data_IF_035808761213
#
_entry.id   IF_035808761213
#
_cell.length_a   1.000
_cell.length_b   1.000
_cell.length_c   1.000
_cell.angle_alpha   90.00
_cell.angle_beta   90.00
_cell.angle_gamma   90.00
#
_symmetry.space_group_name_H-M   'P 1'
#
loop_
_entity.id
_entity.type
_entity.pdbx_description
1 polymer ?
#
# COMPACT_ATOMS: atom_id res chain seq x y z
N UNK A 1 -5.30 24.48 -29.25
CA UNK A 1 -5.11 23.42 -28.42
C UNK A 1 -3.71 23.72 -27.61
N UNK A 2 -3.74 23.65 -26.00
CA UNK A 2 -2.72 24.01 -25.78
C UNK A 2 -1.59 23.04 -25.39
N UNK A 3 -0.19 23.18 -25.16
CA UNK A 3 0.02 21.53 -25.28
C UNK A 3 -0.66 20.60 -23.84
N UNK A 4 -0.49 19.49 -23.88
CA UNK A 4 -0.33 19.05 -22.59
C UNK A 4 0.17 18.89 -21.29
N UNK A 5 1.38 19.00 -21.71
CA UNK A 5 2.42 19.27 -20.77
C UNK A 5 2.19 20.51 -20.03
N UNK A 6 1.55 21.86 -20.82
CA UNK A 6 1.46 22.98 -20.01
C UNK A 6 0.57 23.18 -18.68
N UNK A 7 -0.69 22.33 -18.92
CA UNK A 7 -1.58 21.72 -17.84
C UNK A 7 -0.89 21.49 -16.22
N UNK A 8 0.21 20.71 -16.52
CA UNK A 8 0.79 20.18 -15.56
C UNK A 8 1.62 20.68 -15.27
N UNK A 9 2.73 21.90 -15.57
CA UNK A 9 3.46 22.83 -14.69
C UNK A 9 3.18 23.54 -14.05
N UNK A 10 1.47 23.66 -14.67
CA UNK A 10 0.34 25.03 -13.83
C UNK A 10 0.42 24.07 -12.70
N UNK A 11 -0.08 22.61 -12.74
CA UNK A 11 -0.19 21.84 -11.27
C UNK A 11 1.01 21.83 -10.85
N UNK A 12 2.12 21.60 -11.14
CA UNK A 12 3.14 21.50 -10.59
C UNK A 12 3.82 22.89 -9.72
N UNK A 13 3.49 23.83 -10.51
CA UNK A 13 3.22 25.45 -9.67
C UNK A 13 2.32 25.49 -8.82
N UNK A 14 1.47 25.25 -8.78
CA UNK A 14 0.64 25.23 -8.10
C UNK A 14 0.54 24.44 -6.48
N UNK A 15 1.50 23.39 -6.24
CA UNK A 15 1.67 22.16 -5.26
C UNK A 15 3.51 22.48 -5.00
N UNK A 16 4.15 23.49 -5.63
CA UNK A 16 5.34 23.77 -5.37
C UNK A 16 5.76 24.97 -4.37
N UNK A 17 4.64 24.76 -2.93
CA UNK A 17 4.66 25.11 -1.89
C UNK A 17 4.30 24.57 -0.93
N UNK A 18 5.75 24.72 0.23
CA UNK A 18 5.19 23.55 1.84
C UNK A 18 4.01 23.93 2.29
N UNK A 19 3.30 25.73 2.54
CA UNK A 19 2.01 25.50 3.24
C UNK A 19 1.05 24.41 2.16
N UNK A 20 0.92 24.74 0.87
CA UNK A 20 0.17 24.05 -0.05
C UNK A 20 0.10 22.43 -0.30
N UNK A 21 0.92 21.92 -0.09
CA UNK A 21 1.33 20.56 0.34
C UNK A 21 0.57 20.19 1.36
N UNK A 22 0.94 21.06 2.60
CA UNK A 22 0.40 20.75 3.41
C UNK A 22 -1.81 20.79 4.02
N UNK A 23 -1.98 21.83 3.18
CA UNK A 23 -2.97 21.89 3.09
C UNK A 23 -3.75 20.59 2.05
N UNK A 24 -2.93 20.39 1.21
CA UNK A 24 -3.45 18.91 0.34
C UNK A 24 -3.45 17.17 1.18
N UNK A 25 -1.91 17.55 1.98
CA UNK A 25 -2.41 16.16 2.97
C UNK A 25 -3.30 16.17 3.93
N UNK A 26 -3.47 17.36 4.48
CA UNK A 26 -4.78 17.77 5.43
C UNK A 26 -6.17 17.57 4.83
N UNK A 27 -6.09 17.76 3.41
CA UNK A 27 -7.46 17.06 2.99
C UNK A 27 -7.42 15.93 2.40
N UNK A 28 -6.79 15.17 2.13
CA UNK A 28 -6.72 13.97 1.75
C UNK A 28 -6.77 13.31 3.20
N UNK A 29 -6.28 13.42 4.32
CA UNK A 29 -6.47 12.80 5.37
C UNK A 29 -8.26 13.05 5.97
N UNK A 30 -8.89 13.56 5.23
CA UNK A 30 -10.45 13.64 5.37
C UNK A 30 -11.17 13.67 4.24
N UNK A 31 -10.72 13.24 2.84
CA UNK A 31 -11.17 12.55 2.01
C UNK A 31 -12.53 11.54 2.30
N UNK A 32 -13.50 11.43 1.53
CA UNK A 32 -14.06 12.41 0.90
C UNK A 32 -14.90 13.61 1.67
N UNK A 33 -15.07 14.07 2.59
CA UNK A 33 -15.81 14.72 3.68
C UNK A 33 -15.47 16.10 3.38
N UNK A 34 -13.90 16.07 3.56
CA UNK A 34 -13.04 17.25 3.22
C UNK A 34 -13.47 18.24 4.42
N UNK A 35 -12.83 19.41 4.32
CA UNK A 35 -12.52 20.16 5.87
C UNK A 35 -12.95 21.50 5.80
N UNK A 36 -13.73 22.19 6.78
CA UNK A 36 -13.79 23.96 6.92
C UNK A 36 -13.04 24.25 7.07
N UNK A 37 -12.42 25.84 6.67
CA UNK A 37 -11.24 26.98 6.63
C UNK A 37 -11.06 26.91 7.99
N UNK A 38 -11.57 27.42 9.09
CA UNK A 38 -11.58 27.15 10.67
C UNK A 38 -10.29 26.22 10.93
N UNK A 39 -10.84 24.73 10.43
CA UNK A 39 -10.42 23.53 11.04
C UNK A 39 -8.90 23.38 10.53
N UNK A 40 -9.13 23.51 8.94
CA UNK A 40 -7.40 23.78 8.50
C UNK A 40 -6.61 24.99 8.82
N UNK A 41 -7.18 26.21 8.88
CA UNK A 41 -6.77 26.92 10.11
C UNK A 41 -6.25 26.71 11.64
N UNK A 42 -6.97 26.04 12.38
CA UNK A 42 -6.49 25.40 13.19
C UNK A 42 -5.50 24.65 13.40
N UNK A 43 -5.38 24.08 12.59
CA UNK A 43 -4.52 22.60 12.48
C UNK A 43 -2.95 22.87 11.81
N UNK A 44 -3.21 23.60 10.46
CA UNK A 44 -2.09 24.42 10.35
C UNK A 44 -1.27 25.57 11.05
N UNK A 45 -2.09 25.89 12.11
CA UNK A 45 -1.48 27.45 12.38
C UNK A 45 -1.01 29.11 11.66
N UNK A 46 -2.17 28.63 10.19
CA UNK A 46 -2.01 29.73 9.28
C UNK A 46 -3.26 31.12 9.51
N UNK A 47 -2.06 31.92 9.09
CA UNK A 47 -3.22 33.34 9.05
C UNK A 47 -4.15 32.81 7.91
N UNK A 48 -5.32 33.62 8.39
CA UNK A 48 -6.77 33.40 7.68
C UNK A 48 -6.42 33.97 6.09
N UNK A 49 -5.56 35.05 6.00
CA UNK A 49 -5.74 36.16 5.00
C UNK A 49 -4.53 35.17 3.75
N UNK A 50 -3.35 34.57 4.39
CA UNK A 50 -2.36 33.52 4.05
C UNK A 50 -3.26 31.95 3.46
N UNK A 51 -3.55 31.31 4.18
CA UNK A 51 -4.79 30.29 4.13
C UNK A 51 -5.35 30.43 3.10
N UNK A 52 -6.29 31.36 2.76
CA UNK A 52 -7.17 31.97 1.70
C UNK A 52 -6.63 31.79 0.44
N UNK A 53 -5.62 32.98 0.39
CA UNK A 53 -4.53 32.77 -0.68
C UNK A 53 -4.26 31.50 -1.03
N UNK A 54 -3.57 30.97 -0.07
CA UNK A 54 -3.55 29.03 -0.51
C UNK A 54 -4.55 28.13 -1.24
N UNK A 55 -5.65 28.36 -0.62
CA UNK A 55 -7.34 27.72 -0.74
C UNK A 55 -7.27 28.13 -2.29
N UNK A 56 -7.23 29.49 -2.92
CA UNK A 56 -7.92 29.91 -3.50
C UNK A 56 -6.48 29.70 -5.10
N UNK A 57 -5.48 28.99 -5.04
CA UNK A 57 -4.77 28.66 -5.85
C UNK A 57 -4.87 26.94 -5.83
N UNK A 58 -4.58 26.70 -5.21
CA UNK A 58 -5.67 24.95 -5.17
C UNK A 58 -6.36 24.79 -5.70
N UNK A 59 -7.72 25.97 -5.62
CA UNK A 59 -8.73 25.88 -6.12
C UNK A 59 -8.81 26.07 -7.80
N UNK A 60 -8.20 27.27 -8.30
CA UNK A 60 -7.83 27.83 -9.81
C UNK A 60 -7.14 26.48 -10.49
N UNK A 61 -6.33 25.93 -9.90
CA UNK A 61 -5.56 24.90 -10.68
C UNK A 61 -6.34 23.28 -10.27
N UNK A 62 -7.64 23.24 -9.87
CA UNK A 62 -8.60 22.50 -9.68
C UNK A 62 -8.07 21.11 -8.99
N UNK A 63 -7.42 21.35 -8.04
CA UNK A 63 -6.70 20.43 -7.13
C UNK A 63 -7.40 20.11 -5.81
N UNK A 64 -8.34 21.28 -5.63
CA UNK A 64 -9.05 21.36 -4.54
C UNK A 64 -10.44 21.88 -4.92
N UNK A 65 -11.48 20.98 -4.58
CA UNK A 65 -13.26 22.00 -4.38
C UNK A 65 -13.81 22.32 -3.39
N UNK A 66 -14.38 23.91 -3.56
CA UNK A 66 -15.24 24.09 -2.31
C UNK A 66 -16.48 23.93 -2.43
N UNK A 67 -17.47 23.69 -1.37
CA UNK A 67 -18.75 23.76 -1.51
C UNK A 67 -18.79 24.59 -0.34
N UNK A 68 -20.33 25.62 -0.21
CA UNK A 68 -21.13 26.26 0.81
C UNK A 68 -21.86 25.59 1.24
N UNK A 69 -21.95 25.00 2.73
CA UNK A 69 -22.92 24.19 3.40
C UNK A 69 -23.06 25.16 4.84
N UNK A 70 -24.69 25.51 4.83
CA UNK A 70 -24.82 26.47 5.63
C UNK A 70 -24.15 27.66 6.02
N UNK A 71 -23.07 27.98 6.90
CA UNK A 71 -22.24 29.04 7.16
C UNK A 71 -21.41 28.51 6.82
N UNK A 72 -20.79 27.79 6.61
CA UNK A 72 -19.08 26.91 6.49
C UNK A 72 -19.18 26.88 5.35
N UNK A 73 -17.60 27.29 4.73
CA UNK A 73 -17.33 26.74 3.17
C UNK A 73 -16.14 25.70 3.68
N UNK A 74 -16.36 24.27 3.12
CA UNK A 74 -15.79 23.38 3.32
C UNK A 74 -14.85 22.91 1.73
N UNK A 75 -13.33 22.45 2.26
CA UNK A 75 -12.72 22.48 1.00
C UNK A 75 -12.41 20.83 0.81
N UNK A 76 -12.38 20.14 -0.37
CA UNK A 76 -12.19 18.98 -0.18
C UNK A 76 -11.34 18.84 -1.64
N UNK A 77 -10.77 17.74 -1.66
CA UNK A 77 -9.54 17.46 -2.93
C UNK A 77 -10.51 17.05 -4.13
N UNK A 78 -10.38 17.37 -5.43
CA UNK A 78 -11.05 16.61 -6.63
C UNK A 78 -10.01 16.05 -7.22
N UNK A 79 -10.41 14.40 -6.78
CA UNK A 79 -9.40 13.49 -6.87
C UNK A 79 -9.12 13.28 -8.42
N UNK A 80 -10.31 13.67 -9.72
CA UNK A 80 -9.95 13.60 -11.36
C UNK A 80 -8.82 14.03 -11.19
N UNK A 81 -8.59 15.54 -11.11
CA UNK A 81 -7.24 16.14 -11.40
C UNK A 81 -5.74 15.61 -10.78
N UNK A 82 -6.00 15.12 -9.45
CA UNK A 82 -5.00 14.13 -9.17
C UNK A 82 -4.82 13.44 -9.71
N UNK A 83 -5.30 12.66 -10.23
CA UNK A 83 -5.46 10.78 -10.98
C UNK A 83 -4.97 11.64 -12.46
N UNK A 84 -5.19 12.91 -13.49
CA UNK A 84 -4.67 12.96 -14.53
C UNK A 84 -3.39 13.49 -14.38
N UNK A 85 -2.85 13.77 -12.83
CA UNK A 85 -1.44 14.56 -12.74
C UNK A 85 -0.57 13.51 -12.46
N UNK A 86 -1.08 12.36 -11.64
CA UNK A 86 -0.36 11.17 -11.44
C UNK A 86 -0.32 10.46 -12.76
N UNK A 87 -1.52 10.14 -13.55
CA UNK A 87 -0.98 9.50 -15.15
C UNK A 87 -0.01 10.27 -15.64
N UNK A 88 -0.03 11.79 -15.65
CA UNK A 88 0.76 12.33 -16.58
C UNK A 88 2.31 12.01 -16.07
N UNK A 89 2.53 12.16 -14.82
CA UNK A 89 3.60 11.41 -14.36
C UNK A 89 3.93 10.02 -14.57
N UNK A 90 3.52 9.16 -14.70
CA UNK A 90 3.77 8.11 -14.80
C UNK A 90 3.47 7.32 -16.41
N UNK A 91 2.90 8.50 -17.54
CA UNK A 91 2.75 8.63 -19.03
C UNK A 91 4.38 8.34 -19.31
N UNK A 92 4.90 7.45 -19.69
CA UNK A 92 6.52 6.95 -19.91
C UNK A 92 7.56 6.38 -18.94
N UNK A 93 7.02 5.74 -18.26
CA UNK A 93 6.83 4.70 -17.48
C UNK A 93 6.85 3.48 -18.26
N UNK A 94 7.45 3.07 -19.98
CA UNK A 94 7.77 2.04 -20.30
C UNK A 94 8.83 1.17 -19.70
N UNK A 95 8.28 0.17 -19.20
CA UNK A 95 9.17 -0.72 -18.54
C UNK A 95 10.03 -1.63 -20.09
N UNK A 96 11.19 -0.77 -20.43
CA UNK A 96 11.79 -0.85 -21.46
C UNK A 96 12.82 -2.42 -21.49
N UNK A 97 12.10 -3.12 -21.99
CA UNK A 97 12.55 -5.04 -21.91
C UNK A 97 13.30 -4.87 -22.63
N UNK A 98 15.31 -4.61 -22.26
CA UNK A 98 16.09 -4.60 -23.79
C UNK A 98 16.07 -5.83 -24.58
N UNK A 99 15.06 -6.31 -24.67
CA UNK A 99 15.12 -7.95 -25.36
C UNK A 99 13.85 -7.85 -26.37
N UNK A 100 13.73 -7.09 -27.50
CA UNK A 100 13.55 -6.73 -28.76
C UNK A 100 13.24 -5.28 -29.89
N UNK A 101 14.23 -5.39 -30.36
CA UNK A 101 14.58 -4.53 -31.30
C UNK A 101 13.59 -4.85 -32.49
N UNK A 102 12.76 -4.09 -33.73
CA UNK A 102 12.06 -4.33 -34.76
C UNK A 102 10.72 -4.85 -34.26
N UNK A 103 9.67 -3.85 -34.01
CA UNK A 103 8.83 -3.80 -35.32
C UNK A 103 8.40 -2.50 -35.36
N UNK A 104 7.31 -1.71 -36.28
CA UNK A 104 7.01 -0.54 -36.66
C UNK A 104 6.27 0.29 -35.87
N UNK A 105 6.30 1.61 -35.85
CA UNK A 105 5.02 2.55 -35.30
C UNK A 105 3.86 2.11 -35.87
N UNK A 106 2.62 1.88 -34.82
CA UNK A 106 1.14 2.26 -35.15
C UNK A 106 0.58 2.71 -34.04
N UNK A 107 -0.57 3.33 -33.98
CA UNK A 107 -0.63 3.95 -32.53
C UNK A 107 -1.75 2.84 -32.05
N UNK A 108 -0.89 2.62 -30.87
CA UNK A 108 -1.46 1.87 -29.63
C UNK A 108 -2.58 2.29 -29.25
N UNK A 109 -3.91 1.34 -29.46
CA UNK A 109 -5.50 1.39 -28.82
C UNK A 109 -4.87 1.05 -27.58
N UNK A 110 -5.38 2.20 -26.04
CA UNK A 110 -5.43 1.83 -24.67
C UNK A 110 -6.91 1.14 -24.54
N UNK A 111 -5.94 -0.11 -24.02
CA UNK A 111 -7.04 -1.18 -23.47
C UNK A 111 -7.90 -0.85 -22.19
N UNK A 112 -7.10 0.59 -21.66
CA UNK A 112 -7.79 1.18 -20.58
C UNK A 112 -9.45 1.91 -20.20
N UNK A 113 -9.68 1.74 -21.88
CA UNK A 113 -10.71 2.64 -22.21
C UNK A 113 -12.11 1.75 -21.91
N UNK A 114 -12.57 0.41 -22.04
CA UNK A 114 -13.87 -0.28 -21.56
C UNK A 114 -13.78 -1.32 -20.80
N UNK A 115 -14.21 -0.13 -19.70
CA UNK A 115 -14.75 -1.13 -18.29
C UNK A 115 -15.19 0.36 -17.13
N UNK A 116 -16.39 0.32 -16.96
CA UNK A 116 -16.58 1.28 -16.24
C UNK A 116 -16.12 1.02 -14.31
N UNK A 117 -14.66 0.09 -14.34
CA UNK A 117 -14.40 -0.51 -13.18
C UNK A 117 -13.21 0.44 -12.54
N UNK A 118 -12.83 1.23 -12.19
CA UNK A 118 -11.79 1.70 -12.11
C UNK A 118 -12.01 2.85 -10.67
N UNK A 119 -11.92 3.01 -9.84
CA UNK A 119 -11.59 4.29 -8.50
C UNK A 119 -11.03 3.28 -7.21
N UNK A 120 -11.70 2.07 -6.69
CA UNK A 120 -11.26 1.87 -5.42
C UNK A 120 -9.80 1.41 -5.48
N UNK A 121 -9.32 0.39 -6.51
CA UNK A 121 -7.99 -0.12 -6.50
C UNK A 121 -6.84 1.02 -7.05
N UNK A 122 -7.24 2.33 -7.51
CA UNK A 122 -6.85 3.68 -7.70
C UNK A 122 -6.91 4.29 -6.15
N UNK A 123 -7.94 4.34 -6.10
CA UNK A 123 -7.30 5.12 -4.39
C UNK A 123 -6.36 4.52 -3.20
N UNK A 124 -7.20 3.13 -3.37
CA UNK A 124 -5.60 2.66 -2.40
C UNK A 124 -4.54 2.69 -2.96
N UNK A 125 -4.00 2.96 -4.33
CA UNK A 125 -2.74 3.27 -4.51
C UNK A 125 -2.27 4.34 -4.79
N UNK A 126 -3.21 5.75 -4.71
CA UNK A 126 -3.26 6.88 -4.32
C UNK A 126 -2.56 7.44 -2.22
N UNK A 127 -3.03 6.24 -1.56
CA UNK A 127 -2.92 6.27 -0.28
C UNK A 127 -1.33 5.60 0.12
N UNK A 128 -0.66 5.55 -1.32
CA UNK A 128 0.63 5.34 -1.26
C UNK A 128 1.50 6.18 -1.24
N UNK A 129 0.98 7.68 -2.19
CA UNK A 129 1.26 8.98 -2.74
C UNK A 129 1.50 9.86 -1.91
N UNK A 130 0.01 10.35 -0.78
CA UNK A 130 0.23 11.37 -0.04
C UNK A 130 1.23 10.59 1.48
N UNK A 131 2.05 9.64 1.11
CA UNK A 131 2.64 9.28 1.70
C UNK A 131 4.19 9.87 2.95
N UNK A 132 3.61 10.99 3.41
CA UNK A 132 4.29 11.79 4.06
C UNK A 132 4.51 10.56 5.35
N UNK A 133 3.25 9.77 5.79
CA UNK A 133 2.70 9.10 6.41
C UNK A 133 3.60 7.54 6.30
N UNK A 134 3.72 7.23 4.92
CA UNK A 134 4.22 5.79 4.43
C UNK A 134 5.43 5.87 3.64
N UNK A 135 6.26 7.00 4.13
CA UNK A 135 7.88 6.43 4.14
C UNK A 135 8.30 5.18 4.90
N UNK A 136 7.05 4.42 5.72
CA UNK A 136 7.63 3.62 6.05
C UNK A 136 7.52 2.10 5.31
N UNK A 137 6.97 2.12 4.09
CA UNK A 137 7.29 1.21 3.04
C UNK A 137 7.27 1.41 2.15
N UNK A 138 8.60 1.50 1.87
CA UNK A 138 9.25 1.01 0.16
C UNK A 138 9.86 0.06 -0.10
N UNK A 139 8.24 -0.31 -0.69
CA UNK A 139 8.26 -1.73 -1.20
C UNK A 139 9.14 -1.63 -2.73
N UNK A 140 10.20 -2.83 -3.22
CA UNK A 140 10.80 -2.75 -4.46
C UNK A 140 10.16 -2.74 -5.83
N UNK A 141 10.65 -2.27 -7.02
CA UNK A 141 9.51 -2.37 -8.28
C UNK A 141 9.51 -3.96 -8.10
N UNK A 142 7.55 -4.29 -8.61
CA UNK A 142 7.46 -5.98 -8.63
C UNK A 142 5.72 -6.11 -7.55
N UNK A 143 5.61 -5.05 -6.82
CA UNK A 143 4.47 -5.44 -5.65
C UNK A 143 3.66 -4.76 -6.62
N UNK A 144 3.28 -4.11 -7.49
CA UNK A 144 2.13 -3.58 -8.06
C UNK A 144 1.24 -5.19 -8.52
N UNK A 145 1.19 -5.79 -8.60
CA UNK A 145 0.35 -7.36 -8.70
C UNK A 145 0.29 -7.66 -7.01
N UNK A 146 0.54 -7.32 -5.78
CA UNK A 146 -0.11 -7.91 -4.88
C UNK A 146 -1.48 -7.60 -4.85
N UNK A 147 -2.34 -8.78 -4.29
CA UNK A 147 -3.63 -8.34 -3.89
C UNK A 147 -3.79 -7.50 -2.56
N UNK A 148 -4.51 -6.61 -2.70
CA UNK A 148 -5.43 -5.81 -1.70
C UNK A 148 -5.30 -7.35 -0.74
N UNK A 149 -5.77 -7.76 0.29
CA UNK A 149 -5.27 -8.95 1.37
C UNK A 149 -3.63 -9.23 1.61
N UNK A 150 -3.04 -9.21 0.26
CA UNK A 150 -1.75 -9.70 0.47
C UNK A 150 -1.22 -8.04 1.07
N UNK A 151 -1.06 -7.01 0.55
CA UNK A 151 -0.65 -5.74 0.87
C UNK A 151 -1.29 -5.65 2.45
N UNK A 152 -2.61 -5.80 2.65
CA UNK A 152 -2.69 -5.72 3.94
C UNK A 152 -1.99 -6.54 5.00
N UNK A 153 -1.64 -7.84 5.18
CA UNK A 153 -0.95 -9.00 5.30
C UNK A 153 0.46 -7.64 6.05
N UNK A 154 0.92 -6.86 5.03
CA UNK A 154 2.41 -6.38 5.10
C UNK A 154 2.14 -5.00 5.63
N UNK A 155 0.86 -4.56 6.32
CA UNK A 155 1.03 -3.78 7.13
C UNK A 155 0.66 -4.09 8.41
N UNK A 156 -0.37 -5.29 8.47
CA UNK A 156 -0.27 -5.96 9.95
C UNK A 156 0.63 -6.57 10.34
N UNK A 157 1.44 -6.98 9.54
CA UNK A 157 2.98 -7.13 9.90
C UNK A 157 3.99 -6.50 11.01
N UNK A 158 3.78 -4.49 9.99
CA UNK A 158 3.96 -3.87 10.58
C UNK A 158 3.34 -3.21 12.22
N UNK A 159 2.24 -3.30 11.90
CA UNK A 159 1.35 -3.03 13.59
C UNK A 159 1.81 -4.32 14.46
N UNK A 160 2.34 -5.43 14.05
CA UNK A 160 2.71 -6.32 15.04
C UNK A 160 3.77 -6.36 15.86
N UNK A 161 4.65 -5.70 14.56
CA UNK A 161 6.39 -5.11 15.09
C UNK A 161 6.28 -4.22 15.82
N UNK A 162 5.60 -3.22 15.49
CA UNK A 162 4.36 -1.65 16.12
C UNK A 162 4.31 -2.40 17.88
N UNK A 163 3.00 -2.96 18.04
CA UNK A 163 2.53 -3.71 19.01
C UNK A 163 3.28 -4.70 20.55
N UNK A 164 4.39 -5.37 19.38
CA UNK A 164 5.50 -5.76 19.99
C UNK A 164 6.85 -4.96 20.81
N UNK A 165 6.69 -3.40 20.23
CA UNK A 165 8.31 -2.81 20.16
C UNK A 165 9.32 -3.18 19.34
N UNK A 166 9.08 -3.98 18.42
CA UNK A 166 10.19 -4.58 18.01
C UNK A 166 10.95 -3.82 16.35
N UNK A 167 12.04 -3.06 16.37
CA UNK A 167 12.51 -2.06 15.66
C UNK A 167 12.30 -2.63 14.34
N UNK A 168 12.50 -3.50 13.77
CA UNK A 168 12.31 -4.41 12.48
C UNK A 168 10.85 -5.31 12.18
N UNK A 169 10.34 -5.88 10.79
CA UNK A 169 9.31 -6.52 10.39
C UNK A 169 10.42 -8.02 9.79
N UNK A 170 10.09 -8.98 10.94
CA UNK A 170 10.81 -10.18 10.78
C UNK A 170 9.68 -11.01 10.21
N UNK A 171 10.00 -11.98 9.48
CA UNK A 171 8.99 -13.32 9.14
C UNK A 171 7.96 -13.53 9.65
N UNK A 172 8.10 -13.71 11.28
CA UNK A 172 7.21 -14.02 12.37
C UNK A 172 6.00 -12.96 12.31
N UNK A 173 6.42 -11.84 12.11
CA UNK A 173 5.19 -10.54 11.76
C UNK A 173 4.43 -10.70 10.42
N UNK A 174 5.20 -11.16 9.37
CA UNK A 174 4.82 -11.71 8.05
C UNK A 174 3.51 -12.73 8.53
N UNK A 175 4.00 -13.45 9.41
CA UNK A 175 3.26 -14.92 9.95
C UNK A 175 1.80 -14.55 10.42
N UNK A 176 1.93 -13.73 11.49
CA UNK A 176 1.45 -13.03 12.27
C UNK A 176 0.56 -12.07 11.56
N UNK A 177 0.56 -11.57 10.26
CA UNK A 177 -0.18 -10.73 9.32
C UNK A 177 -1.35 -11.34 8.40
N UNK A 178 -0.67 -12.57 7.81
CA UNK A 178 -1.08 -13.55 7.75
C UNK A 178 -2.52 -14.02 8.04
N UNK A 179 -2.40 -14.34 9.46
CA UNK A 179 -3.84 -14.60 10.47
C UNK A 179 -4.12 -13.65 10.64
N UNK A 180 -4.01 -12.39 11.19
CA UNK A 180 -4.14 -11.12 11.38
C UNK A 180 -5.26 -10.43 9.92
N UNK A 181 -4.75 -10.77 8.72
CA UNK A 181 -6.05 -10.48 7.96
C UNK A 181 -7.17 -10.87 7.58
N UNK A 182 -7.13 -12.95 7.94
CA UNK A 182 -8.06 -13.22 8.68
C UNK A 182 -8.95 -14.29 7.20
N UNK A 183 -8.99 -13.56 6.36
CA UNK A 183 -10.22 -13.56 5.48
C UNK A 183 -9.46 -14.33 4.13
N UNK A 184 -8.35 -14.03 3.59
CA UNK A 184 -7.11 -15.04 3.23
C UNK A 184 -6.95 -16.27 2.85
N UNK A 185 -6.53 -16.84 1.63
CA UNK A 185 -6.35 -18.35 1.46
C UNK A 185 -5.42 -18.77 2.51
N UNK A 186 -4.32 -17.87 2.84
CA UNK A 186 -3.19 -18.63 3.97
C UNK A 186 -3.90 -18.30 5.22
N UNK A 187 -5.26 -17.75 5.67
CA UNK A 187 -5.38 -17.54 6.57
C UNK A 187 -5.67 -18.26 7.15
N UNK A 188 -7.40 -18.34 6.52
CA UNK A 188 -7.98 -19.79 6.16
C UNK A 188 -7.57 -21.56 6.45
N UNK A 189 -5.74 -21.53 5.83
CA UNK A 189 -5.13 -22.48 5.53
C UNK A 189 -4.45 -22.80 7.26
N UNK A 190 -4.37 -21.41 7.89
CA UNK A 190 -3.30 -21.42 9.19
C UNK A 190 -4.24 -21.77 10.29
N UNK A 191 -5.75 -21.28 10.07
CA UNK A 191 -6.52 -21.60 10.84
C UNK A 191 -7.50 -22.89 11.07
N UNK A 192 -7.01 -23.38 9.96
CA UNK A 192 -8.04 -25.02 9.63
C UNK A 192 -6.43 -26.34 10.15
N UNK A 193 -5.02 -25.29 10.67
CA UNK A 193 -4.13 -26.14 11.56
C UNK A 193 -4.50 -25.89 12.64
N UNK A 194 -5.69 -24.67 13.14
CA UNK A 194 -5.34 -25.22 14.53
C UNK A 194 -5.12 -23.77 15.17
N UNK A 195 -4.22 -23.19 14.35
CA UNK A 195 -3.61 -21.80 14.60
C UNK A 195 -4.33 -20.97 14.95
N UNK A 196 -4.23 -19.67 15.62
CA UNK A 196 -4.96 -18.24 15.67
C UNK A 196 -4.04 -17.50 15.94
N UNK A 197 -4.48 -16.04 16.03
CA UNK A 197 -3.17 -15.19 16.18
C UNK A 197 -3.12 -14.88 17.27
N UNK A 198 -3.68 -14.83 18.73
CA UNK A 198 -3.17 -15.21 19.78
C UNK A 198 -2.31 -15.91 20.22
N UNK A 199 -2.62 -17.15 20.18
CA UNK A 199 -1.33 -18.47 20.44
C UNK A 199 -0.09 -18.16 19.37
N UNK A 200 -0.29 -17.54 18.31
CA UNK A 200 1.00 -17.43 17.60
C UNK A 200 1.60 -16.17 17.85
N UNK A 201 0.82 -15.13 18.78
CA UNK A 201 1.65 -13.74 19.62
C UNK A 201 2.13 -14.54 20.56
N UNK A 202 1.56 -15.47 21.36
CA UNK A 202 2.72 -15.91 22.67
C UNK A 202 3.46 -16.60 22.08
N UNK A 203 3.75 -17.49 21.14
CA UNK A 203 5.04 -18.14 20.61
C UNK A 203 5.80 -17.00 20.38
N UNK A 204 5.64 -16.10 19.58
CA UNK A 204 6.65 -15.27 19.62
C UNK A 204 6.97 -14.53 20.16
N UNK A 205 6.11 -14.18 21.35
CA UNK A 205 6.73 -13.04 22.21
C UNK A 205 7.56 -13.59 23.17
N UNK A 206 6.80 -15.16 23.58
CA UNK A 206 8.26 -15.89 24.19
C UNK A 206 9.55 -16.37 23.78
N UNK A 207 9.59 -16.18 22.11
CA UNK A 207 10.73 -16.62 21.88
C UNK A 207 11.76 -15.52 21.05
N UNK A 208 11.37 -13.93 21.26
CA UNK A 208 11.90 -12.54 20.78
C UNK A 208 11.70 -11.83 21.84
N UNK A 209 11.15 -11.97 22.96
CA UNK A 209 10.51 -11.27 24.08
C UNK A 209 9.53 -10.04 23.82
N UNK A 210 9.72 -8.93 23.88
CA UNK A 210 9.31 -7.55 23.59
C UNK A 210 10.33 -6.26 23.36
N UNK A 211 10.20 -5.86 22.08
CA UNK A 211 11.14 -4.99 22.07
C UNK A 211 11.20 -3.37 23.08
N UNK A 212 11.97 -2.79 22.90
CA UNK A 212 11.91 -1.67 23.78
C UNK A 212 11.82 -0.42 22.74
N UNK A 213 11.41 -0.53 21.71
CA UNK A 213 11.19 0.87 20.01
C UNK A 213 9.65 1.25 19.91
N UNK A 214 9.67 2.40 19.80
CA UNK A 214 8.18 3.14 18.93
C UNK A 214 8.64 3.57 17.75
N UNK A 215 9.16 3.07 17.18
CA UNK A 215 9.91 3.27 15.48
C UNK A 215 8.81 4.09 14.87
N UNK A 216 9.59 5.79 14.85
CA UNK A 216 10.20 5.72 12.91
C UNK A 216 11.50 5.21 12.94
N UNK A 217 11.78 4.12 12.22
CA UNK A 217 10.89 3.12 11.10
C UNK A 217 10.71 1.77 11.63
N UNK A 218 10.02 0.99 10.60
CA UNK A 218 9.87 -0.35 10.88
C UNK A 218 10.59 -0.95 9.49
N UNK A 219 12.02 -1.23 9.20
CA UNK A 219 12.18 -1.72 7.73
C UNK A 219 12.30 -3.07 7.97
N UNK A 220 12.01 -4.36 6.79
CA UNK A 220 11.81 -5.40 7.01
C UNK A 220 12.95 -5.90 7.21
N UNK A 221 13.08 -6.85 7.88
CA UNK A 221 14.36 -7.60 7.55
C UNK A 221 15.00 -8.41 6.26
N UNK A 222 16.57 -8.63 6.27
CA UNK A 222 16.66 -9.12 4.91
C UNK A 222 16.27 -10.46 4.99
N UNK A 223 15.70 -11.67 5.82
CA UNK A 223 14.74 -12.83 5.47
C UNK A 223 13.28 -12.16 5.06
N UNK A 224 12.83 -11.73 5.87
CA UNK A 224 11.15 -11.01 5.55
C UNK A 224 11.81 -10.20 4.04
N UNK A 225 12.17 -9.67 3.16
CA UNK A 225 12.33 -9.43 2.23
C UNK A 225 12.71 -10.33 1.39
N UNK A 226 13.33 -11.23 1.70
CA UNK A 226 13.21 -12.50 0.89
C UNK A 226 11.83 -13.15 0.47
N UNK A 227 11.52 -13.89 1.85
CA UNK A 227 9.87 -13.74 1.94
C UNK A 227 9.31 -13.23 0.71
N UNK A 228 8.91 -12.27 0.78
CA UNK A 228 8.34 -11.33 -0.46
C UNK A 228 8.89 -11.51 -1.90
N UNK A 229 10.46 -11.47 -1.80
CA UNK A 229 10.60 -12.16 -3.71
C UNK A 229 10.34 -13.48 -3.69
N UNK A 230 10.14 -14.44 -2.56
CA UNK A 230 9.98 -16.10 -2.94
C UNK A 230 8.82 -15.82 -3.12
N UNK A 231 7.67 -15.14 -2.66
CA UNK A 231 5.95 -15.26 -2.79
C UNK A 231 5.92 -14.99 -4.36
N UNK A 232 6.95 -13.57 -5.11
CA UNK A 232 6.49 -13.64 -6.44
C UNK A 232 7.07 -14.76 -7.30
N UNK A 233 8.39 -15.30 -7.05
CA UNK A 233 8.62 -16.45 -7.07
C UNK A 233 7.81 -17.57 -7.35
N UNK A 234 6.93 -17.85 -6.39
CA UNK A 234 6.06 -19.07 -6.06
C UNK A 234 4.64 -18.44 -7.38
N UNK A 235 4.46 -17.15 -7.68
CA UNK A 235 2.66 -16.61 -8.16
C UNK A 235 3.42 -17.27 -9.47
N UNK A 236 5.06 -16.67 -10.05
CA UNK A 236 5.28 -17.43 -11.46
C UNK A 236 5.32 -18.68 -11.27
N UNK A 237 5.35 -19.52 -10.56
CA UNK A 237 5.69 -20.87 -10.54
C UNK A 237 4.40 -21.60 -10.90
N UNK A 238 2.90 -21.19 -10.14
CA UNK A 238 1.56 -21.47 -10.36
C UNK A 238 1.17 -21.21 -10.97
N UNK A 239 1.51 -19.96 -12.13
CA UNK A 239 0.82 -19.80 -13.01
C UNK A 239 0.07 -18.18 -12.84
N UNK A 240 0.08 -17.71 -11.59
CA UNK A 240 -1.05 -16.20 -11.04
C UNK A 240 -0.26 -14.92 -11.37
N UNK A 241 -1.16 -14.13 -12.17
CA UNK A 241 -1.22 -13.39 -12.45
C UNK A 241 -0.36 -12.02 -11.47
N UNK A 242 -1.49 -12.37 -10.16
CA UNK A 242 -1.25 -11.53 -8.84
C UNK A 242 -0.72 -12.63 -7.62
N UNK A 243 0.07 -11.39 -6.71
CA UNK A 243 0.46 -12.72 -5.34
C UNK A 243 -0.77 -12.43 -4.30
N UNK A 244 -0.80 -13.09 -4.36
CA UNK A 244 -2.22 -13.24 -3.03
C UNK A 244 -1.38 -13.89 -1.22
N UNK A 245 -2.03 -14.20 -0.53
CA UNK A 245 -1.68 -14.29 0.63
C UNK A 245 -1.38 -16.29 1.06
N UNK A 246 -1.72 -17.19 0.04
CA UNK A 246 -0.90 -18.18 -0.62
C UNK A 246 0.23 -18.33 -0.80
N UNK A 247 0.53 -16.87 -1.88
CA UNK A 247 2.21 -17.11 -2.10
C UNK A 247 3.30 -16.74 -1.08
N UNK A 248 2.50 -15.30 -0.54
CA UNK A 248 2.95 -15.32 0.75
C UNK A 248 3.68 -16.51 1.56
N UNK A 249 2.49 -17.02 2.34
CA UNK A 249 3.18 -18.48 3.00
C UNK A 249 3.89 -19.45 2.31
N UNK A 250 3.51 -19.47 1.01
CA UNK A 250 4.73 -20.43 0.29
C UNK A 250 5.88 -19.96 0.45
N UNK A 251 5.70 -18.51 -0.08
CA UNK A 251 7.54 -17.28 0.72
C UNK A 251 8.43 -17.46 2.09
N UNK A 252 6.79 -17.66 3.13
CA UNK A 252 7.54 -17.82 4.43
C UNK A 252 8.58 -19.46 4.13
N UNK A 253 7.71 -20.26 4.06
CA UNK A 253 8.00 -21.91 4.61
C UNK A 253 9.25 -21.98 2.95
N UNK A 254 9.46 -21.38 1.73
CA UNK A 254 10.93 -21.34 0.98
C UNK A 254 11.84 -20.74 1.95
N UNK A 255 11.41 -19.64 2.49
CA UNK A 255 12.63 -18.89 3.79
C UNK A 255 13.09 -19.92 4.54
N UNK A 256 13.58 -21.10 4.39
CA UNK A 256 14.56 -21.79 5.62
C UNK A 256 15.36 -20.92 6.11
N UNK A 257 14.87 -21.57 7.67
CA UNK A 257 15.16 -21.01 9.19
C UNK A 257 14.57 -19.77 9.53
N UNK A 258 13.86 -19.12 8.68
CA UNK A 258 13.20 -17.69 9.43
C UNK A 258 12.46 -18.55 10.75
N UNK A 259 12.28 -16.80 11.68
CA UNK A 259 11.70 -17.51 12.91
C UNK A 259 9.89 -18.00 12.56
N UNK A 260 9.36 -17.20 11.44
CA UNK A 260 8.00 -17.94 11.13
C UNK A 260 7.83 -19.32 11.16
N UNK A 261 9.09 -19.83 10.69
CA UNK A 261 8.71 -21.64 10.22
C UNK A 261 9.17 -22.12 11.48
N UNK A 262 10.03 -21.36 12.26
CA UNK A 262 10.71 -21.97 13.84
C UNK A 262 9.13 -22.22 14.86
N UNK A 263 8.51 -21.37 14.47
CA UNK A 263 7.34 -20.68 15.61
C UNK A 263 6.21 -21.71 14.89
N UNK A 264 5.59 -21.85 13.30
CA UNK A 264 4.73 -23.24 13.14
C UNK A 264 5.55 -24.46 13.62
N UNK A 265 6.97 -24.79 13.41
CA UNK A 265 7.35 -25.91 14.31
C UNK A 265 7.23 -26.58 15.07
N UNK A 266 6.82 -25.33 15.81
CA UNK A 266 6.97 -25.15 17.69
C UNK A 266 5.26 -25.05 18.17
N UNK A 267 4.41 -24.71 17.28
CA UNK A 267 3.32 -25.17 17.48
C UNK A 267 2.40 -26.53 16.89
N UNK A 268 3.63 -27.45 16.35
CA UNK A 268 3.61 -28.66 16.31
C UNK A 268 2.87 -28.36 14.41
N UNK A 269 2.92 -27.57 13.60
CA UNK A 269 2.50 -27.65 12.43
C UNK A 269 3.63 -28.61 11.30
N UNK A 270 3.18 -29.49 10.72
CA UNK A 270 3.66 -30.18 9.45
C UNK A 270 4.16 -29.54 8.21
N UNK A 271 5.07 -28.73 8.24
CA UNK A 271 5.51 -28.23 7.26
C UNK A 271 5.09 -28.44 6.04
N UNK A 272 5.00 -29.94 5.78
CA UNK A 272 5.36 -30.76 4.15
C UNK A 272 3.45 -30.35 4.29
N UNK A 273 3.08 -31.05 5.30
CA UNK A 273 1.65 -31.00 5.08
C UNK A 273 0.68 -30.18 4.70
N UNK A 274 1.50 -28.61 5.39
CA UNK A 274 0.93 -27.30 5.08
C UNK A 274 1.35 -27.45 3.27
N UNK A 275 2.39 -26.89 2.80
CA UNK A 275 2.86 -26.82 1.53
C UNK A 275 2.01 -27.65 0.79
N UNK A 276 1.36 -28.88 1.21
CA UNK A 276 0.66 -29.66 -0.13
C UNK A 276 -0.73 -28.84 0.46
N UNK A 277 -1.02 -29.11 1.47
CA UNK A 277 -2.90 -28.17 1.63
C UNK A 277 -2.47 -26.77 0.77
N UNK A 278 -1.74 -25.90 0.80
CA UNK A 278 -1.60 -25.03 -0.13
C UNK A 278 -1.42 -24.88 -1.38
N UNK A 279 -0.91 -26.11 -2.24
CA UNK A 279 -0.79 -26.03 -3.23
C UNK A 279 -2.07 -27.10 -4.15
N UNK A 280 -3.15 -27.53 -3.00
CA UNK A 280 -4.18 -28.12 -3.64
C UNK A 280 -5.76 -27.06 -2.81
N UNK A 281 -4.71 -25.85 -2.74
CA UNK A 281 -6.26 -25.06 -1.88
C UNK A 281 -7.15 -24.26 -2.99
N UNK A 282 -8.61 -24.91 -3.42
CA UNK A 282 -8.91 -24.75 -4.81
C UNK A 282 -9.68 -23.11 -3.77
N UNK A 283 -9.41 -22.88 -3.15
CA UNK A 283 -10.24 -21.38 -2.65
C UNK A 283 -10.72 -20.53 -3.71
N UNK A 284 -11.67 -20.01 -4.09
CA UNK A 284 -12.88 -19.54 -5.14
C UNK A 284 -12.33 -17.79 -4.92
N UNK A 285 -11.82 -17.75 -6.03
CA UNK A 285 -11.56 -16.40 -6.79
C UNK A 285 -12.76 -15.47 -6.58
#
# INVERSE_FOLDING_TARGET
MESSTAKYADLFAALASEPRLEIMRLLFATYPQGMIVSDIQAKLQIPNSTLSHHLEKLRQEHLISSRKEKQYIWYAVNTKTIEELLAFLFNGCAIANPRSRQDKLDPVRNPFTEAGFMFEGFLNSIESLFGSVFDRIVLPRGFERFTQKATQVIALAQDESRRLGHQYVGTEQLLLGLLGEGTGTAAQILLAEGLNVENLRIEVEKRIGRGKGTPLDIPFTPRAKRVLELSVEQSQRLGDQYIGTEHLLLGILRERGGMAVRVLESLGVNLYSLEQRILRWNGSH
#
